data_IF_079840340570
#
_entry.id   IF_079840340570
#
_cell.length_a   1.000
_cell.length_b   1.000
_cell.length_c   1.000
_cell.angle_alpha   90.00
_cell.angle_beta   90.00
_cell.angle_gamma   90.00
#
_symmetry.space_group_name_H-M   'P 1'
#
loop_
_entity.id
_entity.type
_entity.pdbx_description
1 polymer ?
#
# COMPACT_ATOMS: atom_id res chain seq x y z
N UNK A 1 6.99 -24.49 -25.90
CA UNK A 1 8.02 -26.15 -25.64
C UNK A 1 7.16 -26.98 -24.49
N UNK A 2 6.31 -27.93 -24.93
CA UNK A 2 6.10 -29.06 -24.52
C UNK A 2 5.23 -28.62 -23.09
N UNK A 3 3.76 -28.86 -23.28
CA UNK A 3 2.30 -29.15 -22.60
C UNK A 3 3.11 -30.88 -22.34
N UNK A 4 2.64 -31.54 -20.95
CA UNK A 4 2.88 -32.67 -20.81
C UNK A 4 1.80 -33.34 -20.42
N UNK A 5 1.11 -33.89 -21.02
CA UNK A 5 0.17 -34.98 -21.23
C UNK A 5 0.55 -35.74 -19.94
N UNK A 6 -0.63 -35.81 -18.52
CA UNK A 6 -0.85 -37.19 -17.86
C UNK A 6 -1.93 -38.19 -18.12
N UNK A 7 -1.54 -39.00 -18.63
CA UNK A 7 -2.46 -40.13 -19.35
C UNK A 7 -3.04 -40.43 -17.45
N UNK A 8 -4.39 -40.83 -17.80
CA UNK A 8 -4.78 -41.68 -17.04
C UNK A 8 -5.16 -43.19 -17.40
N UNK A 9 -5.00 -43.98 -17.07
CA UNK A 9 -4.79 -45.91 -16.71
C UNK A 9 -5.07 -46.52 -15.93
N UNK A 10 -6.42 -46.86 -15.70
CA UNK A 10 -6.90 -48.24 -14.64
C UNK A 10 -6.01 -48.99 -14.16
N UNK A 11 -6.93 -49.10 -12.50
CA UNK A 11 -6.87 -50.38 -12.12
C UNK A 11 -8.33 -50.82 -11.26
N UNK A 12 -8.69 -51.64 -11.49
CA UNK A 12 -9.90 -51.57 -11.00
C UNK A 12 -10.48 -53.10 -10.75
N UNK A 13 -10.09 -53.95 -9.48
CA UNK A 13 -10.41 -55.09 -8.95
C UNK A 13 -10.62 -54.95 -7.61
N UNK A 14 -11.20 -55.55 -6.92
CA UNK A 14 -11.01 -55.98 -5.39
C UNK A 14 -12.27 -55.65 -4.56
N UNK A 15 -13.36 -56.49 -4.50
CA UNK A 15 -14.52 -56.73 -3.86
C UNK A 15 -13.52 -57.26 -2.40
N UNK A 16 -14.77 -56.27 -1.44
CA UNK A 16 -14.15 -56.57 0.07
C UNK A 16 -14.56 -55.88 1.26
N UNK A 17 -15.74 -56.33 2.00
CA UNK A 17 -16.21 -55.80 3.26
C UNK A 17 -16.17 -54.64 3.74
N UNK A 18 -17.32 -54.16 4.09
CA UNK A 18 -18.10 -53.24 5.03
C UNK A 18 -17.68 -53.35 6.17
N UNK A 19 -16.75 -52.14 5.88
CA UNK A 19 -16.31 -51.95 7.76
C UNK A 19 -16.80 -50.37 7.56
N UNK A 20 -18.08 -50.28 8.41
CA UNK A 20 -18.23 -48.98 8.53
C UNK A 20 -16.91 -48.58 10.21
N UNK A 21 -16.23 -48.24 9.94
CA UNK A 21 -15.02 -47.55 10.71
C UNK A 21 -15.20 -45.94 10.78
N UNK A 22 -16.23 -45.74 11.14
CA UNK A 22 -16.39 -44.35 12.44
C UNK A 22 -15.20 -43.93 12.28
N UNK A 23 -14.72 -43.15 11.02
CA UNK A 23 -13.54 -42.39 11.45
C UNK A 23 -14.06 -41.01 11.85
N UNK A 24 -14.33 -40.90 12.81
CA UNK A 24 -14.12 -39.63 13.66
C UNK A 24 -13.49 -38.52 13.02
N UNK A 25 -13.70 -38.46 12.14
CA UNK A 25 -12.60 -37.15 11.46
C UNK A 25 -12.77 -35.80 12.68
N UNK A 26 -11.47 -36.04 13.58
CA UNK A 26 -11.58 -35.10 15.42
C UNK A 26 -10.96 -33.66 14.04
N UNK A 27 -12.23 -33.04 13.40
CA UNK A 27 -11.42 -31.52 12.96
C UNK A 27 -10.34 -30.90 13.88
N UNK A 28 -9.31 -30.47 13.20
CA UNK A 28 -8.04 -29.87 14.07
C UNK A 28 -9.03 -29.34 15.21
N UNK A 29 -8.49 -29.21 16.61
CA UNK A 29 -9.31 -27.99 17.10
C UNK A 29 -8.21 -26.74 17.27
N UNK A 30 -8.41 -25.79 16.29
CA UNK A 30 -8.20 -24.41 16.04
C UNK A 30 -8.44 -23.98 17.43
N UNK A 31 -7.57 -23.35 18.20
CA UNK A 31 -7.54 -22.82 19.52
C UNK A 31 -8.75 -21.19 19.14
N UNK A 32 -9.81 -21.41 19.54
CA UNK A 32 -10.74 -19.94 19.53
C UNK A 32 -9.63 -19.18 19.65
N UNK A 33 -8.78 -18.96 20.51
CA UNK A 33 -7.80 -17.57 20.68
C UNK A 33 -6.67 -17.76 19.35
N UNK A 34 -6.25 -18.24 18.72
CA UNK A 34 -5.54 -18.29 17.63
C UNK A 34 -6.53 -17.44 16.29
N UNK A 35 -8.26 -17.75 16.39
CA UNK A 35 -9.18 -17.29 15.75
C UNK A 35 -9.93 -15.56 16.37
N UNK A 36 -9.67 -15.61 17.19
CA UNK A 36 -10.01 -13.98 17.55
C UNK A 36 -9.07 -13.31 17.01
N UNK A 37 -7.50 -13.47 17.34
CA UNK A 37 -6.55 -12.66 16.72
C UNK A 37 -6.46 -12.93 15.51
N UNK A 38 -6.75 -13.48 14.86
CA UNK A 38 -6.94 -13.47 12.91
C UNK A 38 -8.16 -12.25 13.12
N UNK A 39 -9.80 -12.66 13.60
CA UNK A 39 -10.55 -11.63 13.18
C UNK A 39 -10.15 -10.09 13.44
N UNK A 40 -9.63 -9.63 15.13
CA UNK A 40 -8.55 -8.60 15.50
C UNK A 40 -8.01 -7.97 13.91
N UNK A 41 -6.72 -8.60 13.41
CA UNK A 41 -5.79 -8.49 12.68
C UNK A 41 -6.90 -8.04 11.12
N UNK A 42 -8.02 -8.96 10.89
CA UNK A 42 -8.13 -8.44 9.83
C UNK A 42 -9.34 -7.23 9.60
N UNK A 43 -9.49 -6.75 10.85
CA UNK A 43 -10.20 -5.37 11.20
C UNK A 43 -9.37 -4.42 11.33
N UNK A 44 -8.25 -4.61 11.71
CA UNK A 44 -7.23 -3.50 11.59
C UNK A 44 -6.57 -3.15 10.36
N UNK A 45 -6.28 -4.35 9.39
CA UNK A 45 -6.01 -4.07 8.06
C UNK A 45 -7.47 -3.29 6.78
N UNK A 46 -8.47 -3.75 7.68
CA UNK A 46 -9.75 -3.58 6.80
C UNK A 46 -9.36 -1.76 6.79
N UNK A 47 -9.48 -1.36 8.38
CA UNK A 47 -9.33 0.37 8.62
C UNK A 47 -7.94 0.82 8.02
N UNK A 48 -7.04 0.03 7.95
CA UNK A 48 -5.87 0.80 7.45
C UNK A 48 -6.18 1.04 5.65
N UNK A 49 -6.58 -0.02 5.02
CA UNK A 49 -7.03 0.29 3.71
C UNK A 49 -7.75 1.34 3.69
N UNK A 50 -9.15 1.09 3.91
CA UNK A 50 -9.91 2.57 4.11
C UNK A 50 -9.13 3.97 4.54
N UNK A 51 -8.47 4.01 4.89
CA UNK A 51 -7.69 5.04 5.91
C UNK A 51 -6.47 5.64 4.42
N UNK A 52 -5.60 4.50 4.19
CA UNK A 52 -4.76 4.58 2.54
C UNK A 52 -5.70 5.13 1.41
N UNK A 53 -7.08 4.20 1.01
CA UNK A 53 -7.26 5.05 0.37
C UNK A 53 -8.12 6.45 0.09
N UNK A 54 -8.93 6.46 1.37
CA UNK A 54 -9.29 7.59 1.61
C UNK A 54 -8.00 9.20 1.39
N UNK A 55 -6.85 8.73 1.85
CA UNK A 55 -5.77 9.60 1.53
C UNK A 55 -5.10 9.19 0.12
N UNK A 56 -5.57 8.49 -0.72
CA UNK A 56 -4.71 8.24 -2.41
C UNK A 56 -5.86 8.77 -2.67
N UNK A 57 -7.15 9.02 -2.50
CA UNK A 57 -8.30 9.29 -3.71
C UNK A 57 -8.07 10.93 -3.37
N UNK A 58 -8.05 11.87 -2.19
CA UNK A 58 -8.08 12.58 -1.37
C UNK A 58 -6.71 13.22 -2.22
N UNK A 59 -5.20 12.99 -2.48
CA UNK A 59 -4.31 13.23 -3.40
C UNK A 59 -4.69 13.08 -4.60
N UNK A 60 -5.59 12.10 -5.22
CA UNK A 60 -5.83 12.55 -6.32
C UNK A 60 -6.94 13.74 -6.75
N UNK A 61 -8.08 13.77 -5.96
CA UNK A 61 -8.79 15.21 -5.90
C UNK A 61 -7.66 16.25 -5.94
N UNK A 62 -7.14 16.67 -4.96
CA UNK A 62 -5.89 17.86 -5.11
C UNK A 62 -5.23 18.21 -6.70
N UNK A 63 -4.65 16.80 -7.32
CA UNK A 63 -4.20 17.23 -8.38
C UNK A 63 -4.74 17.22 -9.85
N UNK A 64 -6.28 16.76 -9.65
CA UNK A 64 -7.01 16.80 -10.63
C UNK A 64 -7.44 18.48 -10.72
N UNK A 65 -7.55 19.11 -9.23
CA UNK A 65 -7.63 20.45 -9.27
C UNK A 65 -6.89 21.20 -10.00
N UNK A 66 -5.44 20.68 -10.20
CA UNK A 66 -4.32 21.63 -10.44
C UNK A 66 -4.14 21.28 -12.19
N UNK A 67 -4.53 19.97 -12.60
CA UNK A 67 -4.84 19.73 -14.24
C UNK A 67 -6.31 20.60 -15.09
N UNK A 68 -6.98 20.55 -14.48
CA UNK A 68 -8.44 21.26 -14.87
C UNK A 68 -8.01 22.81 -14.48
N UNK A 69 -7.75 23.60 -13.76
CA UNK A 69 -7.48 24.65 -13.37
C UNK A 69 -6.17 25.00 -14.37
N UNK A 70 -5.22 24.83 -14.21
CA UNK A 70 -4.08 25.04 -14.70
C UNK A 70 -4.09 24.75 -16.58
N UNK A 71 -5.21 24.15 -17.29
CA UNK A 71 -5.67 23.91 -18.57
C UNK A 71 -5.99 25.89 -19.19
N UNK A 72 -6.82 26.65 -18.13
CA UNK A 72 -7.14 27.97 -18.24
C UNK A 72 -5.89 29.28 -18.21
N UNK A 73 -5.65 28.88 -17.32
CA UNK A 73 -4.22 29.74 -17.17
C UNK A 73 -3.04 29.38 -18.13
N UNK A 74 -2.72 28.38 -18.52
CA UNK A 74 -1.60 28.18 -19.28
C UNK A 74 -1.64 28.39 -21.09
N UNK A 75 -2.89 29.70 -20.93
CA UNK A 75 -3.02 29.96 -22.83
C UNK A 75 -1.89 31.56 -22.48
N UNK A 76 -1.71 31.82 -21.26
CA UNK A 76 -0.82 32.92 -21.38
C UNK A 76 0.34 32.93 -21.22
N UNK A 77 1.44 32.04 -20.54
CA UNK A 77 2.76 31.63 -20.19
C UNK A 77 3.84 31.22 -21.45
N UNK A 78 4.34 32.46 -22.16
CA UNK A 78 5.33 31.71 -23.23
C UNK A 78 6.58 31.15 -23.25
N UNK A 79 6.57 31.08 -21.84
CA UNK A 79 8.39 30.68 -21.29
C UNK A 79 8.59 29.50 -20.20
N UNK A 80 7.22 28.77 -20.26
CA UNK A 80 8.10 28.08 -19.52
C UNK A 80 8.46 26.58 -20.52
N UNK A 81 9.98 26.62 -20.68
CA UNK A 81 11.20 26.10 -21.30
C UNK A 81 11.05 24.69 -20.85
N UNK A 82 10.91 24.05 -20.31
CA UNK A 82 11.02 22.46 -19.48
C UNK A 82 9.73 21.32 -19.77
N UNK A 83 8.83 21.92 -20.31
CA UNK A 83 7.78 20.79 -20.45
C UNK A 83 7.60 20.85 -21.77
N UNK A 84 7.60 21.74 -22.72
CA UNK A 84 7.50 21.85 -24.42
C UNK A 84 8.54 20.32 -24.82
N UNK A 85 9.73 20.15 -24.35
CA UNK A 85 9.75 19.37 -24.96
C UNK A 85 9.56 17.93 -24.36
N UNK A 86 8.29 17.40 -24.03
CA UNK A 86 6.85 16.45 -23.93
C UNK A 86 6.16 16.32 -24.86
N UNK A 87 5.66 17.56 -25.33
CA UNK A 87 4.58 17.57 -26.21
C UNK A 87 4.93 17.22 -27.88
N UNK A 88 5.73 17.02 -28.40
CA UNK A 88 6.19 16.31 -30.02
C UNK A 88 6.41 14.93 -29.79
N UNK A 89 6.57 14.37 -28.29
CA UNK A 89 6.41 12.90 -28.87
C UNK A 89 4.92 12.52 -28.65
N UNK A 90 4.33 11.59 -29.83
CA UNK A 90 3.45 10.41 -30.09
C UNK A 90 3.14 10.05 -28.93
N UNK A 91 1.84 10.00 -28.47
CA UNK A 91 1.64 9.00 -27.10
C UNK A 91 2.39 7.95 -26.89
N UNK A 92 3.37 9.35 -25.38
CA UNK A 92 4.75 8.73 -25.23
C UNK A 92 4.17 7.04 -23.78
N UNK A 93 5.20 6.52 -23.74
CA UNK A 93 5.21 5.54 -23.00
C UNK A 93 5.13 6.27 -21.36
N UNK A 94 5.90 7.87 -21.17
CA UNK A 94 5.79 8.23 -20.09
C UNK A 94 4.51 8.49 -19.85
N UNK A 95 3.32 8.90 -20.78
CA UNK A 95 2.13 9.58 -20.26
C UNK A 95 1.15 8.36 -19.84
N UNK A 96 1.18 7.67 -20.96
CA UNK A 96 0.35 6.27 -19.96
C UNK A 96 1.22 5.77 -18.70
N UNK A 97 2.27 5.59 -18.48
CA UNK A 97 2.79 5.01 -17.05
C UNK A 97 2.55 5.86 -15.94
N UNK A 98 2.37 7.12 -16.48
CA UNK A 98 1.84 8.16 -15.33
C UNK A 98 0.21 7.67 -15.17
N UNK A 99 -0.60 7.76 -15.83
CA UNK A 99 -1.98 7.35 -15.82
C UNK A 99 -1.86 6.17 -15.08
N UNK A 100 -1.31 5.03 -15.70
CA UNK A 100 -1.39 3.92 -14.76
C UNK A 100 -0.72 3.59 -13.88
N UNK A 101 0.14 4.23 -12.35
CA UNK A 101 0.69 4.42 -11.56
C UNK A 101 -0.48 5.66 -11.01
N UNK A 102 -1.17 5.86 -11.50
CA UNK A 102 -2.09 6.90 -10.29
C UNK A 102 -3.47 6.37 -10.31
N UNK A 103 -3.79 6.19 -11.61
CA UNK A 103 -5.64 5.62 -11.04
C UNK A 103 -5.53 3.43 -11.00
N UNK A 104 -4.28 2.79 -11.53
CA UNK A 104 -4.17 1.81 -10.93
C UNK A 104 -4.48 0.78 -10.00
N UNK A 105 -3.49 1.89 -8.94
CA UNK A 105 -3.78 1.58 -7.13
C UNK A 105 -4.83 1.80 -6.64
N UNK A 106 -5.42 2.65 -7.08
CA UNK A 106 -7.16 2.99 -6.41
C UNK A 106 -8.26 1.55 -7.04
N UNK A 107 -7.86 1.63 -8.18
CA UNK A 107 -8.84 0.44 -8.78
C UNK A 107 -8.97 -0.90 -7.81
N UNK A 108 -7.36 -0.99 -7.80
CA UNK A 108 -6.80 -2.20 -7.13
C UNK A 108 -7.47 -2.21 -5.59
N UNK A 109 -7.27 -0.99 -4.91
CA UNK A 109 -7.53 -0.61 -3.19
C UNK A 109 -8.99 -0.90 -3.29
N UNK A 110 -9.79 -0.38 -4.52
CA UNK A 110 -11.37 -0.37 -4.37
C UNK A 110 -11.28 -2.13 -4.20
N UNK A 111 -10.81 -2.48 -5.17
CA UNK A 111 -11.35 -4.04 -5.04
C UNK A 111 -11.03 -4.75 -3.98
N UNK A 112 -9.86 -4.50 -3.74
CA UNK A 112 -9.73 -4.84 -2.25
C UNK A 112 -10.39 -5.14 -1.16
N UNK A 113 -10.75 -3.56 -1.04
CA UNK A 113 -12.13 -3.23 -0.30
C UNK A 113 -13.37 -4.58 -0.71
N UNK A 114 -13.60 -5.10 -1.76
CA UNK A 114 -15.15 -5.55 -1.48
C UNK A 114 -14.58 -7.21 -1.29
N UNK A 115 -13.54 -7.49 -1.30
CA UNK A 115 -12.96 -9.14 -0.67
C UNK A 115 -13.11 -8.97 0.67
N UNK A 116 -14.30 -9.48 1.64
CA UNK A 116 -14.51 -9.51 2.86
C UNK A 116 -15.24 -9.07 3.46
N UNK A 117 -16.29 -8.41 2.90
CA UNK A 117 -17.46 -7.55 3.04
C UNK A 117 -18.43 -9.07 3.09
N UNK A 118 -19.11 -9.38 4.42
CA UNK A 118 -20.32 -10.51 4.22
C UNK A 118 -21.48 -9.42 3.82
N UNK A 119 -22.40 -10.34 2.59
CA UNK A 119 -22.40 -11.59 2.42
C UNK A 119 -21.58 -12.54 1.46
N UNK A 120 -20.72 -11.92 0.74
CA UNK A 120 -20.06 -12.72 -0.28
C UNK A 120 -19.15 -13.72 0.07
N UNK A 121 -20.12 -15.03 0.03
CA UNK A 121 -19.19 -16.02 0.37
C UNK A 121 -18.23 -16.67 -1.29
N UNK A 122 -16.80 -16.58 -0.86
CA UNK A 122 -15.91 -17.22 -2.04
C UNK A 122 -15.68 -18.21 -2.03
N UNK A 123 -15.85 -18.88 -3.00
CA UNK A 123 -15.06 -20.25 -3.60
C UNK A 123 -13.62 -20.18 -3.54
N UNK A 124 -12.89 -21.10 -2.81
CA UNK A 124 -11.66 -21.47 -3.15
C UNK A 124 -11.30 -21.26 -4.19
N UNK A 125 -11.79 -21.39 -5.62
CA UNK A 125 -11.55 -20.90 -6.74
C UNK A 125 -11.41 -19.57 -7.50
N UNK A 126 -12.32 -18.99 -6.46
CA UNK A 126 -12.43 -17.67 -6.60
C UNK A 126 -11.36 -16.68 -6.01
N UNK A 127 -11.00 -17.38 -4.79
CA UNK A 127 -9.87 -16.83 -3.88
C UNK A 127 -8.96 -16.83 -4.65
N UNK A 128 -8.39 -18.05 -4.88
CA UNK A 128 -7.14 -18.45 -5.84
C UNK A 128 -6.65 -16.97 -7.19
N UNK A 129 -7.69 -16.84 -7.93
CA UNK A 129 -8.12 -15.62 -8.61
C UNK A 129 -7.88 -14.77 -8.64
N UNK A 130 -8.47 -14.41 -7.50
CA UNK A 130 -7.85 -13.01 -7.29
C UNK A 130 -6.58 -12.47 -6.43
N UNK A 131 -5.98 -13.52 -5.31
CA UNK A 131 -4.51 -13.68 -5.51
C UNK A 131 -3.52 -12.77 -6.06
N UNK A 132 -3.90 -14.37 -7.76
CA UNK A 132 -3.16 -13.96 -8.55
C UNK A 132 -3.28 -12.67 -9.18
N UNK A 133 -4.47 -12.08 -9.24
CA UNK A 133 -4.48 -10.46 -9.63
C UNK A 133 -4.14 -9.82 -9.26
N UNK A 134 -4.44 -9.69 -7.53
CA UNK A 134 -3.73 -8.76 -6.92
C UNK A 134 -2.14 -9.11 -6.72
N UNK A 135 -1.72 -10.01 -6.89
CA UNK A 135 0.06 -10.21 -7.35
C UNK A 135 0.38 -10.03 -8.05
N UNK A 136 -0.17 -9.88 -9.46
CA UNK A 136 0.49 -9.51 -11.17
C UNK A 136 0.21 -8.23 -10.97
N UNK A 137 -0.94 -7.42 -10.35
CA UNK A 137 -1.15 -6.14 -10.80
C UNK A 137 0.09 -5.60 -9.51
N UNK A 138 0.32 -5.68 -8.92
CA UNK A 138 1.63 -5.03 -7.65
C UNK A 138 2.49 -5.17 -8.44
N UNK A 139 3.33 -6.51 -8.99
CA UNK A 139 4.49 -6.37 -9.95
C UNK A 139 4.41 -5.89 -10.50
N UNK A 140 3.14 -5.20 -11.70
CA UNK A 140 2.91 -4.26 -12.67
C UNK A 140 3.07 -2.81 -12.13
N UNK A 141 2.43 -2.33 -10.74
CA UNK A 141 2.95 -1.22 -10.28
C UNK A 141 4.38 -1.32 -9.89
N UNK A 142 4.96 -1.97 -9.00
CA UNK A 142 6.44 -2.06 -8.77
C UNK A 142 7.49 -1.74 -9.88
N UNK A 143 7.64 -2.25 -11.04
CA UNK A 143 8.27 -2.28 -12.15
C UNK A 143 7.64 -0.92 -12.85
N UNK A 144 6.50 -0.46 -12.57
CA UNK A 144 6.11 1.14 -13.70
C UNK A 144 7.02 1.84 -12.63
N UNK A 145 6.86 2.07 -11.05
CA UNK A 145 7.84 2.62 -10.51
C UNK A 145 9.41 2.60 -10.45
N UNK A 146 9.48 1.35 -10.36
CA UNK A 146 11.13 1.16 -10.86
C UNK A 146 11.49 1.99 -11.60
N UNK A 147 10.93 1.41 -12.86
CA UNK A 147 11.05 2.39 -14.33
C UNK A 147 10.97 3.58 -14.79
N UNK A 148 10.60 4.57 -13.14
CA UNK A 148 10.32 5.68 -13.24
C UNK A 148 11.75 6.19 -11.92
N UNK A 149 12.06 4.83 -11.75
CA UNK A 149 13.54 5.45 -10.50
C UNK A 149 14.74 5.49 -11.26
N UNK A 150 14.54 4.49 -12.18
CA UNK A 150 15.59 4.01 -13.34
C UNK A 150 16.11 5.50 -14.19
N UNK A 151 14.48 6.02 -15.16
CA UNK A 151 14.85 7.19 -15.64
C UNK A 151 15.65 8.09 -15.54
N UNK A 152 15.16 8.54 -13.86
CA UNK A 152 15.86 9.75 -13.08
C UNK A 152 17.32 8.93 -13.12
N UNK A 153 17.62 8.15 -12.82
CA UNK A 153 19.20 8.11 -12.73
C UNK A 153 19.84 7.71 -14.22
N UNK A 154 19.35 7.57 -14.98
CA UNK A 154 19.67 7.72 -16.25
C UNK A 154 19.49 9.05 -16.44
N UNK A 155 19.11 10.46 -16.22
CA UNK A 155 19.14 11.59 -16.77
C UNK A 155 20.57 12.53 -15.70
N UNK A 156 20.58 11.46 -14.55
CA UNK A 156 21.61 12.00 -13.60
C UNK A 156 22.82 11.17 -14.04
N UNK A 157 23.12 10.33 -14.98
CA UNK A 157 24.15 9.72 -14.96
C UNK A 157 24.35 9.36 -16.56
N UNK A 158 24.81 11.11 -17.24
CA UNK A 158 24.13 11.03 -19.09
C UNK A 158 25.27 10.64 -19.65
N UNK A 159 26.84 10.57 -18.92
CA UNK A 159 28.19 10.03 -19.58
C UNK A 159 28.74 8.89 -18.90
N UNK A 160 28.38 8.21 -18.20
CA UNK A 160 29.05 6.62 -17.73
C UNK A 160 27.84 6.13 -18.19
N UNK A 161 27.80 5.26 -18.87
CA UNK A 161 27.24 4.30 -20.43
C UNK A 161 27.35 3.27 -19.39
N UNK A 162 28.23 2.36 -18.54
CA UNK A 162 28.69 0.86 -17.58
C UNK A 162 27.28 1.03 -16.51
N UNK A 163 27.36 2.59 -15.95
CA UNK A 163 26.12 2.06 -15.19
C UNK A 163 24.31 2.10 -15.20
N UNK A 164 24.33 2.76 -16.10
CA UNK A 164 23.40 2.55 -17.32
C UNK A 164 22.98 1.41 -17.56
N UNK A 165 23.69 0.17 -18.41
CA UNK A 165 23.80 -1.11 -18.61
C UNK A 165 23.46 -1.97 -17.38
N UNK A 166 24.56 -1.76 -16.08
CA UNK A 166 23.93 -2.21 -14.91
C UNK A 166 22.54 -2.55 -14.10
N UNK A 167 22.49 -0.94 -14.26
CA UNK A 167 21.29 -0.73 -13.40
C UNK A 167 19.81 -1.13 -14.48
N UNK A 168 20.18 -1.22 -15.49
CA UNK A 168 18.97 -1.92 -16.63
C UNK A 168 18.72 -3.69 -16.51
N UNK A 169 20.57 -4.20 -16.21
CA UNK A 169 20.45 -5.53 -16.10
C UNK A 169 19.99 -5.96 -14.62
N UNK A 170 19.76 -5.27 -13.81
CA UNK A 170 19.88 -5.60 -12.22
C UNK A 170 18.07 -5.16 -12.17
N UNK A 171 17.42 -4.44 -12.88
CA UNK A 171 16.14 -4.07 -13.52
C UNK A 171 15.37 -5.59 -13.88
N UNK A 172 16.05 -5.81 -15.14
CA UNK A 172 15.69 -7.27 -15.91
C UNK A 172 15.70 -8.38 -14.99
N UNK A 173 16.98 -8.00 -14.19
CA UNK A 173 16.79 -9.48 -12.81
C UNK A 173 15.62 -9.51 -12.10
N UNK A 174 15.47 -8.44 -11.71
CA UNK A 174 14.64 -7.95 -10.41
C UNK A 174 13.42 -8.66 -10.92
N UNK A 175 12.44 -7.98 -12.23
CA UNK A 175 11.19 -8.33 -12.81
C UNK A 175 11.72 -10.06 -13.33
N UNK A 176 12.17 -10.59 -13.75
CA UNK A 176 12.38 -11.94 -13.90
C UNK A 176 11.87 -12.87 -12.45
N UNK A 177 12.96 -12.01 -11.41
CA UNK A 177 13.17 -13.25 -10.12
C UNK A 177 11.54 -12.65 -9.63
N UNK A 178 11.11 -11.74 -9.53
CA UNK A 178 9.48 -11.38 -8.69
C UNK A 178 8.84 -12.02 -10.07
N UNK A 179 8.85 -11.88 -11.60
CA UNK A 179 7.76 -13.38 -11.88
C UNK A 179 7.85 -14.72 -11.70
N UNK A 180 9.15 -14.80 -11.67
CA UNK A 180 9.06 -16.32 -11.30
C UNK A 180 8.73 -16.53 -9.53
N UNK A 181 9.04 -15.91 -8.59
CA UNK A 181 8.71 -15.70 -7.57
C UNK A 181 7.31 -15.62 -6.90
N UNK A 182 6.09 -14.99 -8.08
CA UNK A 182 5.05 -15.19 -7.54
C UNK A 182 4.49 -16.88 -8.66
N UNK A 183 4.85 -16.78 -9.32
CA UNK A 183 4.62 -17.81 -10.20
C UNK A 183 4.75 -19.36 -9.66
N UNK A 184 5.75 -19.55 -8.93
CA UNK A 184 6.12 -20.38 -7.82
C UNK A 184 5.27 -20.23 -6.42
N UNK A 185 5.31 -19.02 -5.64
CA UNK A 185 4.58 -19.02 -4.77
C UNK A 185 2.93 -19.09 -4.92
N UNK A 186 2.14 -19.02 -5.81
CA UNK A 186 0.77 -18.77 -5.69
C UNK A 186 0.39 -20.17 -5.39
N UNK A 187 0.38 -21.39 -6.33
CA UNK A 187 -0.07 -22.59 -6.35
C UNK A 187 0.15 -23.20 -4.86
N UNK A 188 1.23 -23.12 -4.49
CA UNK A 188 1.80 -23.50 -2.57
C UNK A 188 0.35 -22.84 -1.48
N UNK A 189 0.20 -21.51 -1.82
CA UNK A 189 -0.42 -20.37 -1.08
C UNK A 189 -1.68 -21.56 -0.45
N UNK A 190 -1.96 -22.04 1.14
CA UNK A 190 -3.24 -22.51 1.38
C UNK A 190 -4.10 -21.34 1.75
N UNK A 191 -5.54 -21.39 1.19
CA UNK A 191 -6.54 -20.67 1.59
C UNK A 191 -6.97 -21.08 2.41
N UNK A 192 -7.75 -20.29 3.43
CA UNK A 192 -9.38 -20.67 4.60
C UNK A 192 -10.22 -19.74 3.48
N UNK A 193 -11.37 -20.28 4.14
CA UNK A 193 -12.94 -20.01 3.58
C UNK A 193 -13.26 -18.27 3.75
N UNK A 194 -12.43 -17.89 4.50
CA UNK A 194 -12.55 -16.11 4.50
C UNK A 194 -11.15 -15.48 3.54
N UNK A 195 -10.72 -16.37 2.59
CA UNK A 195 -9.73 -15.81 1.78
C UNK A 195 -8.64 -15.23 2.08
N UNK A 196 -8.13 -15.43 3.56
CA UNK A 196 -6.71 -15.63 4.02
C UNK A 196 -5.48 -16.32 3.78
N UNK A 197 -4.56 -16.21 3.72
CA UNK A 197 -3.34 -16.81 3.61
C UNK A 197 -3.07 -17.55 5.28
N UNK A 198 -2.86 -18.82 4.59
CA UNK A 198 -2.95 -19.53 6.10
C UNK A 198 -1.14 -19.89 6.35
N UNK A 199 -0.81 -20.04 4.88
CA UNK A 199 0.59 -20.61 5.12
C UNK A 199 1.42 -19.55 3.23
N UNK A 200 2.85 -19.28 4.37
CA UNK A 200 3.57 -18.53 3.04
C UNK A 200 4.49 -19.48 3.18
N UNK A 201 5.15 -19.95 1.98
CA UNK A 201 6.31 -20.34 1.49
C UNK A 201 7.45 -19.63 1.75
N UNK A 202 9.22 -19.85 2.28
CA UNK A 202 9.68 -19.41 2.19
C UNK A 202 10.00 -18.56 0.89
N UNK A 203 10.10 -19.40 0.09
CA UNK A 203 10.28 -18.66 -1.19
C UNK A 203 9.74 -17.65 -1.60
N UNK A 204 8.27 -17.12 -1.40
CA UNK A 204 8.22 -15.76 -1.19
C UNK A 204 8.43 -14.54 -0.69
N UNK A 205 9.38 -15.26 0.40
CA UNK A 205 9.89 -14.01 1.48
C UNK A 205 11.29 -13.74 0.56
N UNK A 206 12.18 -14.77 -0.26
CA UNK A 206 13.09 -14.42 -0.62
C UNK A 206 12.67 -13.50 -2.06
N UNK A 207 11.40 -13.95 -2.80
CA UNK A 207 11.15 -13.41 -3.87
C UNK A 207 10.56 -11.88 -3.62
N UNK A 208 10.42 -11.72 -2.94
CA UNK A 208 9.72 -9.94 -1.84
C UNK A 208 11.82 -9.52 -1.25
N UNK A 209 12.37 -10.28 -1.22
CA UNK A 209 13.54 -9.72 -0.82
C UNK A 209 14.28 -9.04 -1.72
N UNK A 210 13.85 -9.35 -3.02
CA UNK A 210 14.47 -8.71 -4.25
C UNK A 210 14.46 -7.18 -4.91
N UNK A 211 13.11 -6.94 -4.61
CA UNK A 211 13.01 -5.57 -5.09
C UNK A 211 13.52 -4.86 -3.93
N UNK A 212 13.47 -5.30 -2.82
CA UNK A 212 14.10 -4.22 -1.35
C UNK A 212 15.79 -4.20 -1.70
N UNK A 213 16.22 -5.45 -2.55
CA UNK A 213 17.93 -5.41 -2.39
C UNK A 213 17.75 -4.39 -3.21
N UNK A 214 17.06 -4.52 -4.78
CA UNK A 214 17.26 -3.57 -5.77
C UNK A 214 17.21 -2.23 -5.60
N UNK A 215 16.06 -1.82 -4.79
CA UNK A 215 16.19 0.11 -4.62
C UNK A 215 16.47 0.29 -3.47
N UNK A 216 17.48 -0.66 -2.77
CA UNK A 216 18.19 0.00 -1.77
C UNK A 216 19.60 -0.38 -2.54
N UNK A 217 20.34 -0.81 -3.82
CA UNK A 217 21.16 -0.32 -4.50
C UNK A 217 20.81 1.43 -5.49
N UNK A 218 19.68 1.36 -5.88
CA UNK A 218 19.35 2.60 -6.46
C UNK A 218 19.40 3.42 -5.55
N UNK A 219 19.27 3.61 -4.87
CA UNK A 219 19.37 4.12 -3.06
C UNK A 219 20.92 4.84 -3.17
N UNK A 220 21.69 3.79 -2.75
CA UNK A 220 23.08 3.79 -2.77
C UNK A 220 23.67 4.74 -3.59
N UNK A 221 23.53 3.99 -4.79
CA UNK A 221 23.97 4.50 -6.03
C UNK A 221 23.51 6.52 -6.46
N UNK A 222 22.39 6.51 -6.00
CA UNK A 222 21.89 7.92 -5.89
C UNK A 222 22.51 9.06 -4.86
N UNK A 223 22.53 8.39 -3.88
CA UNK A 223 23.60 9.02 -2.55
C UNK A 223 24.75 9.19 -2.92
N UNK A 224 25.22 8.09 -3.49
CA UNK A 224 27.07 8.05 -3.90
C UNK A 224 27.02 9.06 -4.51
N UNK A 225 26.45 9.62 -5.72
CA UNK A 225 26.74 10.71 -7.09
C UNK A 225 26.31 12.05 -5.75
N UNK A 226 25.14 12.19 -5.04
CA UNK A 226 24.98 13.34 -4.58
C UNK A 226 25.54 13.43 -3.79
N UNK A 227 26.75 12.63 -2.83
CA UNK A 227 28.10 13.32 -2.18
C UNK A 227 29.13 13.40 -3.18
N UNK A 228 29.69 12.87 -4.35
CA UNK A 228 30.62 13.33 -5.43
C UNK A 228 30.16 15.15 -5.95
N UNK A 229 28.76 15.48 -6.15
CA UNK A 229 28.64 16.29 -6.92
C UNK A 229 28.37 17.82 -5.95
N UNK A 230 28.35 17.17 -4.18
CA UNK A 230 28.60 18.06 -3.24
C UNK A 230 30.16 18.17 -3.14
N UNK A 231 30.64 17.27 -3.01
CA UNK A 231 32.31 17.21 -2.72
C UNK A 231 33.15 17.63 -3.81
N UNK A 232 32.38 18.10 -5.01
CA UNK A 232 32.88 18.34 -6.59
C UNK A 232 32.70 20.28 -6.69
N UNK A 233 32.01 20.48 -5.47
CA UNK A 233 31.78 22.02 -5.16
C UNK A 233 30.06 22.28 -6.58
N UNK A 234 29.63 21.46 -6.98
CA UNK A 234 28.69 21.57 -7.37
C UNK A 234 26.98 21.68 -6.58
N UNK A 235 27.48 21.90 -5.28
CA UNK A 235 26.17 21.36 -4.65
C UNK A 235 25.41 23.01 -4.78
N UNK A 236 25.82 24.48 -4.94
CA UNK A 236 25.21 25.50 -5.52
C UNK A 236 24.24 25.77 -6.67
N UNK A 237 24.13 24.61 -7.94
CA UNK A 237 23.29 24.42 -8.80
C UNK A 237 22.00 24.18 -8.15
N UNK A 238 20.94 25.11 -8.27
CA UNK A 238 19.45 24.90 -7.92
C UNK A 238 18.89 23.83 -8.06
N UNK A 239 19.02 23.86 -9.32
CA UNK A 239 18.24 22.68 -10.14
C UNK A 239 18.73 21.23 -9.69
N UNK A 240 19.73 21.05 -9.17
CA UNK A 240 20.45 19.85 -8.79
C UNK A 240 19.31 19.23 -7.30
N UNK A 241 20.03 20.28 -6.69
CA UNK A 241 19.58 20.74 -5.31
C UNK A 241 18.23 20.32 -5.32
N UNK A 242 17.11 20.84 -5.61
CA UNK A 242 15.64 20.43 -6.04
C UNK A 242 15.30 19.26 -6.31
N UNK A 243 16.24 18.67 -7.77
CA UNK A 243 15.82 17.59 -8.04
C UNK A 243 16.19 16.26 -7.01
N UNK A 244 17.47 15.80 -6.26
CA UNK A 244 17.73 15.52 -5.47
C UNK A 244 17.04 15.12 -4.28
N UNK A 245 16.45 16.45 -3.84
CA UNK A 245 16.31 17.14 -2.70
C UNK A 245 14.32 15.56 -2.78
N UNK A 246 14.02 16.80 -3.60
CA UNK A 246 12.40 15.94 -3.71
C UNK A 246 12.48 14.11 -4.20
N UNK A 247 14.01 13.68 -4.70
CA UNK A 247 14.20 12.62 -5.44
C UNK A 247 14.49 11.34 -3.89
N UNK A 248 14.83 12.10 -3.16
CA UNK A 248 15.24 11.45 -1.94
C UNK A 248 14.24 11.10 -1.25
N UNK A 249 13.36 12.06 -0.97
CA UNK A 249 12.31 11.83 0.09
C UNK A 249 11.40 10.70 -0.68
N UNK A 250 11.09 10.74 -2.01
CA UNK A 250 9.98 9.78 -2.66
C UNK A 250 11.41 8.00 -2.22
N UNK A 251 12.50 8.12 -2.28
CA UNK A 251 12.99 6.61 -2.36
C UNK A 251 13.29 6.17 -0.51
N UNK A 252 13.70 7.46 0.24
CA UNK A 252 13.33 7.28 1.93
C UNK A 252 12.22 6.34 2.11
N UNK A 253 11.28 7.09 1.50
CA UNK A 253 9.64 6.74 2.02
C UNK A 253 9.60 5.27 1.40
N UNK A 254 9.60 4.79 0.58
CA UNK A 254 9.58 3.25 -0.30
C UNK A 254 10.80 2.75 0.53
N UNK A 255 11.94 2.79 0.77
CA UNK A 255 12.59 2.06 1.21
C UNK A 255 12.07 1.98 3.04
N UNK A 256 11.22 2.99 3.49
CA UNK A 256 11.54 2.81 5.08
C UNK A 256 9.74 1.99 5.21
N UNK A 257 9.20 1.60 3.98
CA UNK A 257 7.66 1.00 3.87
C UNK A 257 8.16 -0.35 3.50
N UNK A 258 9.08 -0.90 2.71
CA UNK A 258 9.68 -1.79 2.12
C UNK A 258 10.11 -2.63 3.59
N UNK A 259 11.21 -1.91 4.53
CA UNK A 259 11.67 -2.47 5.87
C UNK A 259 10.81 -2.60 6.60
N UNK A 260 9.63 -1.79 6.71
CA UNK A 260 8.48 -2.12 7.76
C UNK A 260 7.79 -3.24 7.39
N UNK A 261 7.61 -3.91 5.83
CA UNK A 261 7.06 -4.66 5.91
C UNK A 261 8.25 -5.70 5.45
N UNK A 262 9.25 -5.77 5.79
CA UNK A 262 10.07 -7.22 5.76
C UNK A 262 10.43 -7.02 7.25
N UNK A 263 10.07 -5.92 8.27
CA UNK A 263 10.27 -6.06 9.62
C UNK A 263 8.78 -7.20 10.25
N UNK A 264 7.69 -6.30 9.87
CA UNK A 264 6.21 -7.29 10.21
C UNK A 264 6.37 -8.57 9.73
N UNK A 265 6.78 -9.40 8.35
CA UNK A 265 6.87 -10.52 8.03
C UNK A 265 7.70 -11.29 9.19
N UNK A 266 8.81 -10.47 9.53
CA UNK A 266 10.22 -11.24 10.66
C UNK A 266 9.05 -11.35 11.95
N UNK A 267 8.38 -10.49 12.23
CA UNK A 267 7.58 -10.98 13.97
C UNK A 267 6.36 -11.41 13.69
N UNK A 268 5.58 -11.38 12.89
CA UNK A 268 4.07 -11.53 13.03
C UNK A 268 3.68 -11.98 11.25
N UNK A 269 4.06 -13.36 10.80
CA UNK A 269 3.50 -13.76 9.11
C UNK A 269 2.25 -13.97 8.73
N UNK A 270 1.66 -14.51 9.85
CA UNK A 270 0.50 -14.90 9.52
C UNK A 270 -0.48 -13.28 9.66
N UNK A 271 -0.87 -12.40 10.61
CA UNK A 271 -1.56 -11.33 10.76
C UNK A 271 -1.24 -10.35 10.02
N UNK A 272 -0.40 -10.35 9.67
CA UNK A 272 0.05 -8.53 8.69
C UNK A 272 1.07 -8.78 7.90
N UNK A 273 0.54 -9.26 7.01
CA UNK A 273 0.97 -9.59 5.47
C UNK A 273 0.61 -8.40 4.83
N UNK A 274 -0.97 -7.63 5.04
CA UNK A 274 -1.66 -7.29 3.79
C UNK A 274 -1.94 -5.58 4.57
N UNK A 275 -1.13 -5.35 5.67
CA UNK A 275 -1.66 -4.23 6.52
C UNK A 275 -0.50 -3.19 5.81
N UNK A 276 0.48 -3.41 5.29
CA UNK A 276 1.38 -1.98 4.75
C UNK A 276 1.51 -2.38 2.99
N UNK A 277 0.43 -3.20 2.42
CA UNK A 277 0.15 -3.24 1.08
C UNK A 277 -1.15 -1.68 0.61
N UNK A 278 -1.80 -1.85 1.43
CA UNK A 278 -2.67 -0.39 1.11
C UNK A 278 -1.50 0.92 0.85
N UNK A 279 -1.01 1.10 2.24
CA UNK A 279 0.03 2.18 2.29
C UNK A 279 1.09 1.78 1.10
N UNK A 280 1.48 1.27 0.81
CA UNK A 280 2.74 0.96 -0.06
C UNK A 280 2.36 1.10 -1.61
N UNK A 281 1.20 0.44 -1.66
CA UNK A 281 0.14 1.42 -3.02
C UNK A 281 0.22 2.89 -2.97
N UNK A 282 -0.40 3.22 -2.06
CA UNK A 282 -0.45 4.99 -1.95
C UNK A 282 0.90 5.63 -2.22
N UNK A 283 1.92 5.54 -1.46
CA UNK A 283 3.12 5.75 -1.30
C UNK A 283 3.93 5.07 -3.09
N UNK A 284 3.87 4.76 -3.69
CA UNK A 284 3.83 4.36 -4.58
C UNK A 284 2.97 5.41 -5.87
N UNK A 285 2.04 5.85 -5.23
CA UNK A 285 1.07 7.01 -6.36
C UNK A 285 2.01 8.12 -6.00
N UNK A 286 1.94 8.19 -5.10
CA UNK A 286 2.74 9.46 -4.16
C UNK A 286 3.64 9.76 -4.69
N UNK A 287 5.02 9.19 -4.84
CA UNK A 287 6.14 8.94 -5.13
C UNK A 287 6.93 9.57 -6.66
N UNK A 288 5.79 9.57 -7.64
CA UNK A 288 5.76 10.17 -8.50
C UNK A 288 5.35 11.64 -9.10
N UNK A 289 5.17 12.06 -7.93
CA UNK A 289 4.85 13.72 -7.75
C UNK A 289 6.18 14.76 -7.35
N UNK A 290 6.43 15.34 -8.13
CA UNK A 290 7.46 15.92 -7.84
C UNK A 290 7.59 17.14 -6.88
N UNK A 291 6.64 17.29 -5.84
CA UNK A 291 6.03 18.55 -4.79
C UNK A 291 6.40 17.52 -3.67
N UNK A 292 7.62 17.58 -2.72
CA UNK A 292 7.76 16.67 -1.78
C UNK A 292 6.99 17.23 -0.64
N UNK A 293 7.10 18.48 -0.34
CA UNK A 293 7.05 19.40 1.04
C UNK A 293 5.88 19.50 2.17
N UNK A 294 4.55 18.52 1.92
CA UNK A 294 3.86 18.52 2.77
C UNK A 294 3.04 17.03 2.60
N UNK A 295 3.04 16.17 1.60
CA UNK A 295 2.29 14.80 2.08
C UNK A 295 3.91 13.76 2.49
N UNK A 296 4.24 13.92 2.39
CA UNK A 296 5.77 12.68 3.02
C UNK A 296 6.05 13.02 4.34
N UNK A 297 6.21 13.78 4.54
CA UNK A 297 5.86 14.30 6.53
C UNK A 297 4.72 13.80 6.82
N UNK A 298 3.65 13.82 6.18
CA UNK A 298 2.33 13.12 6.53
C UNK A 298 2.16 11.44 6.19
N UNK A 299 2.49 11.07 5.41
CA UNK A 299 2.66 9.82 5.36
C UNK A 299 3.51 9.15 6.57
N UNK A 300 4.74 9.78 6.48
CA UNK A 300 5.43 9.20 7.99
C UNK A 300 4.63 9.18 9.51
N UNK A 301 3.74 10.14 8.97
CA UNK A 301 3.68 10.24 10.52
C UNK A 301 2.13 9.66 10.65
N UNK A 302 1.23 9.11 9.47
CA UNK A 302 0.46 8.19 9.82
C UNK A 302 0.59 6.71 9.86
N UNK A 303 2.08 6.51 8.94
CA UNK A 303 2.47 5.03 8.73
C UNK A 303 2.85 4.81 10.22
N UNK A 304 4.14 5.83 11.02
CA UNK A 304 4.19 5.75 12.38
C UNK A 304 2.93 5.63 13.36
N UNK A 305 2.04 6.41 13.15
CA UNK A 305 0.65 6.34 13.94
C UNK A 305 0.11 4.84 13.83
N UNK A 306 -0.48 4.76 12.57
CA UNK A 306 -0.72 2.97 12.55
C UNK A 306 -0.14 2.11 12.84
N UNK A 307 1.57 2.15 12.79
CA UNK A 307 2.18 1.43 13.15
C UNK A 307 2.27 0.93 14.96
N UNK A 308 2.33 2.04 15.98
CA UNK A 308 2.44 1.82 16.86
C UNK A 308 0.99 2.20 17.85
N UNK A 309 -0.19 2.31 17.00
CA UNK A 309 -1.42 2.16 17.45
C UNK A 309 -1.76 0.59 17.46
N UNK A 310 -1.37 0.14 15.92
CA UNK A 310 -1.89 -1.43 16.27
C UNK A 310 -0.61 -2.12 17.00
N UNK A 311 0.44 -1.60 17.47
CA UNK A 311 1.43 -2.49 18.34
C UNK A 311 0.95 -2.36 19.77
N UNK A 312 0.05 -1.25 20.21
CA UNK A 312 -0.54 -0.50 21.22
C UNK A 312 -1.47 -1.69 21.08
N UNK A 313 -2.55 -1.67 20.59
CA UNK A 313 -3.58 -2.68 20.82
C UNK A 313 -3.00 -4.12 21.36
N UNK A 314 -2.16 -4.62 20.60
CA UNK A 314 -1.79 -6.08 20.54
C UNK A 314 -1.44 -6.26 21.70
N UNK A 315 -0.19 -5.00 22.47
CA UNK A 315 0.08 -5.16 23.73
C UNK A 315 -0.95 -5.06 24.82
N UNK A 316 -1.87 -4.44 24.76
CA UNK A 316 -2.84 -4.65 25.66
C UNK A 316 -3.89 -5.84 25.19
N UNK A 317 -4.22 -6.27 24.34
CA UNK A 317 -4.83 -7.97 24.14
C UNK A 317 -4.07 -8.73 24.66
N UNK A 318 -2.62 -8.82 24.41
CA UNK A 318 -1.92 -10.29 25.18
C UNK A 318 -1.77 -9.56 26.63
N UNK A 319 -1.79 -8.59 27.21
CA UNK A 319 -1.75 -8.35 28.73
C UNK A 319 -3.41 -9.10 29.10
N UNK A 320 -4.45 -8.38 28.89
CA UNK A 320 -5.99 -8.90 28.64
C UNK A 320 -5.84 -10.61 28.72
N UNK A 321 -5.13 -11.39 27.75
CA UNK A 321 -5.46 -12.32 27.54
C UNK A 321 -4.32 -12.74 29.26
N UNK A 322 -3.12 -12.54 29.00
CA UNK A 322 -2.68 -13.00 30.46
C UNK A 322 -3.08 -12.74 31.97
N UNK A 323 -3.89 -11.97 31.69
CA UNK A 323 -5.11 -11.50 32.85
C UNK A 323 -6.04 -12.77 32.40
N UNK A 324 -6.60 -13.07 31.62
CA UNK A 324 -7.79 -13.80 31.40
C UNK A 324 -7.17 -15.28 32.04
N UNK A 325 -6.61 -16.00 33.07
CA UNK A 325 -6.95 -17.01 33.24
C UNK A 325 -8.37 -17.75 33.18
N UNK A 326 -8.22 -18.94 32.57
CA UNK A 326 -9.82 -19.93 32.22
C UNK A 326 -10.06 -20.10 33.73
N UNK A 327 -11.00 -19.61 34.14
CA UNK A 327 -11.93 -19.97 35.28
C UNK A 327 -12.76 -21.12 34.38
N UNK A 328 -12.31 -22.33 34.20
CA UNK A 328 -12.90 -23.40 33.51
C UNK A 328 -14.05 -23.67 34.38
N UNK A 329 -15.37 -22.96 34.29
CA UNK A 329 -16.56 -23.24 34.38
C UNK A 329 -16.92 -24.43 33.33
N UNK A 330 -17.11 -25.68 34.11
CA UNK A 330 -17.59 -26.57 33.26
C UNK A 330 -19.57 -26.33 33.48
N UNK A 331 -20.11 -26.33 32.42
CA UNK A 331 -21.94 -25.85 32.85
C UNK A 331 -22.03 -26.67 31.68
N UNK A 332 -22.95 -28.15 32.09
CA UNK A 332 -23.81 -29.02 31.57
C UNK A 332 -24.02 -29.07 30.25
N UNK A 333 -23.88 -30.29 29.56
CA UNK A 333 -24.73 -30.09 28.48
C UNK A 333 -25.96 -30.40 28.08
N UNK A 334 -26.01 -28.65 27.55
CA UNK A 334 -27.36 -28.23 26.45
C UNK A 334 -27.32 -27.07 26.36
N UNK A 335 -26.34 -26.52 25.04
CA UNK A 335 -26.69 -25.36 24.43
C UNK A 335 -26.56 -25.86 22.88
N UNK A 336 -27.55 -25.37 22.29
CA UNK A 336 -27.83 -25.65 21.11
C UNK A 336 -26.91 -23.52 20.56
N UNK A 337 -26.01 -23.45 19.63
CA UNK A 337 -25.73 -22.46 19.32
C UNK A 337 -26.24 -22.05 18.44
N UNK A 338 -27.12 -20.86 18.49
CA UNK A 338 -27.87 -20.04 17.88
C UNK A 338 -27.31 -18.66 17.64
N UNK A 339 -26.23 -18.59 16.05
CA UNK A 339 -25.49 -17.32 15.74
C UNK A 339 -26.64 -16.76 15.44
N UNK A 340 -27.21 -15.92 16.43
CA UNK A 340 -27.82 -14.22 16.47
C UNK A 340 -26.72 -13.45 16.49
N UNK A 341 -26.49 -12.82 15.02
CA UNK A 341 -25.57 -11.65 14.92
C UNK A 341 -27.07 -10.71 15.47
N UNK A 342 -26.87 -10.33 16.62
CA UNK A 342 -28.00 -9.00 16.99
C UNK A 342 -27.34 -7.65 16.61
N UNK A 343 -28.31 -7.56 15.08
CA UNK A 343 -28.27 -6.42 14.13
C UNK A 343 -29.40 -5.80 15.18
N UNK A 344 -28.99 -5.18 16.19
CA UNK A 344 -30.09 -4.11 17.15
C UNK A 344 -30.75 -3.08 15.67
N UNK A 345 -32.26 -3.36 16.05
CA UNK A 345 -32.88 -1.94 15.48
C UNK A 345 -32.48 -1.06 15.19
N UNK A 346 -31.68 0.03 14.79
CA UNK A 346 -31.35 1.24 14.52
C UNK A 346 -32.66 2.25 14.79
N UNK A 347 -32.98 2.47 16.38
CA UNK A 347 -34.02 3.43 17.25
C UNK A 347 -33.60 4.94 16.73
N UNK A 348 -34.05 5.23 15.26
CA UNK A 348 -34.57 6.72 15.62
C UNK A 348 -35.01 7.57 16.84
N UNK A 349 -34.40 7.65 17.45
CA UNK A 349 -34.61 8.23 19.17
C UNK A 349 -33.93 9.36 19.51
N UNK A 350 -34.20 10.69 19.18
CA UNK A 350 -34.04 11.76 20.09
C UNK A 350 -32.63 12.11 20.04
N UNK A 351 -31.96 12.86 19.02
CA UNK A 351 -31.19 14.10 19.81
C UNK A 351 -31.98 15.39 20.07
N UNK A 352 -32.17 15.44 21.20
CA UNK A 352 -32.42 16.29 22.23
C UNK A 352 -31.33 17.83 21.79
N UNK A 353 -31.53 18.68 21.00
CA UNK A 353 -31.09 19.74 20.00
C UNK A 353 -31.24 20.76 22.05
N UNK A 354 -29.83 21.10 22.35
CA UNK A 354 -29.46 21.59 23.45
C UNK A 354 -29.71 23.29 22.89
N UNK A 355 -30.99 23.45 23.21
CA UNK A 355 -31.00 25.67 22.87
C UNK A 355 -29.94 26.22 23.26
N UNK A 356 -28.89 26.27 22.52
CA UNK A 356 -27.77 27.39 23.00
C UNK A 356 -29.17 28.89 22.71
N UNK A 357 -29.42 29.11 24.04
CA UNK A 357 -29.81 30.75 24.11
C UNK A 357 -28.83 31.95 23.73
N UNK A 358 -29.63 32.53 22.80
CA UNK A 358 -28.96 33.67 21.72
C UNK A 358 -28.86 34.78 22.42
N UNK A 359 -27.87 34.98 23.12
CA UNK A 359 -27.38 36.57 23.77
C UNK A 359 -27.43 37.87 22.99
N UNK A 360 -27.89 38.89 23.59
CA UNK A 360 -28.06 39.95 21.74
C UNK A 360 -26.76 41.02 22.05
N UNK A 361 -26.68 40.77 20.47
CA UNK A 361 -25.52 41.97 20.21
C UNK A 361 -25.44 43.23 20.79
N UNK A 362 -24.63 43.84 21.51
CA UNK A 362 -24.46 45.37 21.82
C UNK A 362 -23.00 46.17 21.02
N UNK A 363 -23.73 46.42 19.97
CA UNK A 363 -23.51 47.86 18.88
C UNK A 363 -22.72 48.72 20.12
N UNK A 364 -21.51 49.08 19.69
CA UNK A 364 -21.14 50.38 19.84
C UNK A 364 -19.62 50.63 18.69
N UNK A 365 -20.03 52.38 18.31
CA UNK A 365 -19.15 52.63 17.16
C UNK A 365 -17.50 53.80 17.30
N UNK A 366 -17.08 53.77 16.44
CA UNK A 366 -15.99 54.35 16.06
C UNK A 366 -14.34 53.56 16.41
N UNK A 367 -13.42 54.39 15.63
CA UNK A 367 -13.09 55.18 14.76
C UNK A 367 -11.68 54.61 14.25
N UNK A 368 -11.73 55.42 12.88
CA UNK A 368 -11.05 56.03 12.09
C UNK A 368 -9.12 55.78 12.18
N UNK A 369 -8.74 55.96 11.03
CA UNK A 369 -7.13 56.27 10.50
C UNK A 369 -6.50 54.60 10.65
N UNK A 370 -5.27 55.07 9.43
CA UNK A 370 -5.02 55.49 8.93
C UNK A 370 -4.03 54.79 7.47
N UNK A 371 -3.76 55.29 6.58
CA UNK A 371 -2.83 55.25 5.75
C UNK A 371 -1.47 54.58 6.00
N UNK A 372 -1.38 53.57 4.74
CA UNK A 372 0.02 54.27 4.35
C UNK A 372 0.44 53.25 3.23
N UNK A 373 0.29 53.46 1.82
CA UNK A 373 0.91 52.96 0.75
C UNK A 373 2.73 53.32 0.62
N UNK A 374 3.20 52.06 1.02
CA UNK A 374 4.56 52.44 0.10
C UNK A 374 5.39 52.17 -1.13
N UNK A 375 4.85 52.77 -2.36
CA UNK A 375 5.40 53.23 -3.82
C UNK A 375 7.24 52.86 -3.43
N UNK A 376 7.82 51.69 -3.84
CA UNK A 376 9.24 51.47 -4.03
C UNK A 376 9.15 51.16 -5.08
N UNK A 377 9.47 52.54 -5.97
CA UNK A 377 10.56 53.44 -6.96
C UNK A 377 11.76 53.39 -6.65
N UNK A 378 12.88 52.70 -6.91
CA UNK A 378 14.06 53.46 -7.03
C UNK A 378 14.79 52.78 -7.97
N UNK A 379 15.81 53.37 -9.29
CA UNK A 379 16.53 52.63 -9.89
C UNK A 379 17.37 52.79 -9.78
N UNK A 380 18.44 51.73 -10.07
CA UNK A 380 19.77 51.90 -10.90
C UNK A 380 20.31 50.99 -11.92
#
# INVERSE_FOLDING_TARGET
MLVRNVNASSSFRGLGRSSLVSIGRQAPQVSVESYLNNVAGTQVVGYNCVASLAFLIYDILLTLHQEWYGRESLSTVPNFVALNTLDSISWNLTKCLFFFIRYFPVILQISVLFVGTPPFTFTKRECYIWNVYQGLATVLIVAAVDYILILRIFALYSRNRTIRYLVATLYLLELVTMSIGVGLAVPKLGYDDLCTLIDVPDTFLIAAGAPIAFQTILFALTAWRFLEAVKAGWGNVPIIQLLMRDGTWAFILLFAILLGEAFLYGFAPEAYTDVLYGWLNTAFAFCVRTRPCFGSSLILTFLFDSTVKGYRILLNLNQLNASARPSIYVTSPDIVFSSQVVTGPFSEESYQLTNLSRSPISSTPGSSSQSDARQFDRDE
#
